data_IF_442208596549
#
_entry.id   IF_442208596549
#
_cell.length_a   1.000
_cell.length_b   1.000
_cell.length_c   1.000
_cell.angle_alpha   90.00
_cell.angle_beta   90.00
_cell.angle_gamma   90.00
#
_symmetry.space_group_name_H-M   'P 1'
#
loop_
_entity.id
_entity.type
_entity.pdbx_description
1 polymer ?
#
# COMPACT_ATOMS: atom_id res chain seq x y z
N UNK A 1 20.65 -6.45 -3.61
CA UNK A 1 20.67 -6.79 -4.86
C UNK A 1 19.42 -6.51 -5.39
N UNK A 2 19.44 -5.47 -6.46
CA UNK A 2 18.25 -4.37 -6.75
C UNK A 2 16.94 -4.77 -6.88
N UNK A 3 16.09 -4.52 -6.19
CA UNK A 3 14.36 -4.33 -6.58
C UNK A 3 13.97 -3.67 -7.67
N UNK A 4 14.77 -2.75 -8.11
CA UNK A 4 14.63 -1.97 -9.79
C UNK A 4 14.38 -3.35 -10.79
N UNK A 5 15.40 -4.35 -10.80
CA UNK A 5 15.96 -5.18 -11.80
C UNK A 5 14.77 -5.98 -11.89
N UNK A 6 13.67 -6.36 -11.30
CA UNK A 6 12.76 -7.11 -11.26
C UNK A 6 11.19 -6.45 -11.62
N UNK A 7 11.17 -6.14 -12.24
CA UNK A 7 9.36 -4.87 -12.90
C UNK A 7 8.48 -4.57 -11.72
N UNK A 8 9.77 -4.18 -10.46
CA UNK A 8 8.34 -4.08 -9.47
C UNK A 8 7.45 -3.29 -9.64
N UNK A 9 5.74 -3.11 -9.11
CA UNK A 9 5.16 -1.94 -9.25
C UNK A 9 4.24 -1.57 -8.12
N UNK A 10 5.01 -2.05 -7.08
CA UNK A 10 4.07 -1.57 -5.87
C UNK A 10 4.99 -0.14 -5.66
N UNK A 11 4.25 0.25 -4.31
CA UNK A 11 5.22 1.70 -3.76
C UNK A 11 5.17 1.31 -2.52
N UNK A 12 6.38 1.86 -1.69
CA UNK A 12 6.64 1.14 -0.39
C UNK A 12 6.99 2.15 0.62
N UNK A 13 6.21 3.11 0.85
CA UNK A 13 6.48 4.52 1.65
C UNK A 13 6.88 3.81 3.60
N UNK A 14 7.65 5.04 3.89
CA UNK A 14 8.05 4.78 5.40
C UNK A 14 8.00 6.00 6.25
N UNK A 15 7.75 6.31 7.36
CA UNK A 15 7.39 7.55 8.11
C UNK A 15 8.22 7.22 9.26
N UNK A 16 8.93 8.45 9.60
CA UNK A 16 10.53 8.88 11.16
C UNK A 16 9.74 9.96 11.69
N UNK A 17 10.00 9.55 13.04
CA UNK A 17 9.84 10.47 13.55
C UNK A 17 11.37 10.89 13.63
N UNK A 18 11.99 10.48 13.82
CA UNK A 18 13.81 11.23 13.56
C UNK A 18 14.16 11.55 11.93
N UNK A 19 13.89 12.64 11.71
CA UNK A 19 14.25 12.96 10.40
C UNK A 19 15.99 13.00 10.38
N UNK A 20 16.76 12.25 10.64
CA UNK A 20 18.02 11.67 10.38
C UNK A 20 17.75 11.01 9.19
N UNK A 21 19.04 11.75 8.28
CA UNK A 21 18.87 11.60 6.62
C UNK A 21 19.52 9.98 6.80
N UNK A 22 20.23 9.33 7.96
CA UNK A 22 20.34 7.77 7.61
C UNK A 22 19.61 7.44 8.12
N UNK A 23 18.33 7.35 8.46
CA UNK A 23 17.18 6.10 8.90
C UNK A 23 15.92 6.55 7.97
N UNK A 24 16.07 7.67 6.98
CA UNK A 24 15.21 7.74 5.71
C UNK A 24 15.92 7.08 4.97
N UNK A 25 17.41 7.08 4.69
CA UNK A 25 18.27 6.56 3.95
C UNK A 25 18.12 4.88 3.68
N UNK A 26 17.87 4.22 5.49
CA UNK A 26 17.76 2.88 5.31
C UNK A 26 16.29 2.71 4.98
N UNK A 27 15.59 2.84 5.10
CA UNK A 27 13.88 3.16 4.90
C UNK A 27 13.93 2.61 3.56
N UNK A 28 14.74 3.91 2.73
CA UNK A 28 14.75 3.57 0.53
C UNK A 28 14.98 2.31 0.16
N UNK A 29 16.09 2.19 1.27
CA UNK A 29 16.82 0.82 1.09
C UNK A 29 15.83 -0.54 1.28
N UNK A 30 15.62 -0.77 2.81
CA UNK A 30 14.44 -1.62 2.37
C UNK A 30 13.46 -1.41 1.42
N UNK A 31 13.22 -0.47 0.64
CA UNK A 31 12.13 -0.70 -0.43
C UNK A 31 11.11 0.64 -0.52
N UNK A 32 11.74 1.73 -0.21
CA UNK A 32 10.94 2.56 0.28
C UNK A 32 10.34 3.81 -0.33
N UNK A 33 9.38 4.83 -0.72
CA UNK A 33 8.72 5.53 -1.69
C UNK A 33 8.42 6.44 -0.94
N UNK A 34 8.01 6.91 0.25
CA UNK A 34 7.68 8.16 0.64
C UNK A 34 8.10 8.44 2.63
N UNK A 35 7.92 9.74 2.98
CA UNK A 35 8.06 9.37 4.50
C UNK A 35 7.13 10.38 5.20
N UNK A 36 6.66 10.25 6.44
CA UNK A 36 5.84 10.95 7.10
C UNK A 36 5.93 11.30 8.54
N UNK A 37 5.06 11.69 9.80
CA UNK A 37 5.53 11.84 10.97
C UNK A 37 4.33 11.58 11.34
N UNK A 38 4.30 10.58 12.39
CA UNK A 38 3.21 10.67 13.13
C UNK A 38 2.30 12.06 13.38
N UNK A 39 2.95 13.24 13.76
CA UNK A 39 2.50 14.99 13.82
C UNK A 39 2.37 15.31 12.71
N UNK A 40 2.09 14.34 11.36
CA UNK A 40 1.65 14.78 9.76
C UNK A 40 0.27 15.04 10.29
N UNK A 41 -0.86 15.87 9.47
CA UNK A 41 -2.14 15.79 9.61
C UNK A 41 -2.79 14.72 8.71
N UNK A 42 -3.63 14.57 8.93
CA UNK A 42 -4.03 12.99 8.31
C UNK A 42 -4.86 13.58 6.85
N UNK A 43 -5.26 14.48 6.50
CA UNK A 43 -5.53 14.93 5.27
C UNK A 43 -4.24 15.30 4.98
N UNK A 44 -3.18 15.69 4.67
CA UNK A 44 -1.87 15.79 4.14
C UNK A 44 -1.15 14.21 3.40
N UNK A 45 -1.54 13.51 5.01
CA UNK A 45 -1.22 11.88 4.79
C UNK A 45 -2.13 11.43 3.44
N UNK A 46 -3.37 11.44 3.59
CA UNK A 46 -4.75 10.89 2.90
C UNK A 46 -4.35 11.80 1.40
N UNK A 47 -4.03 12.84 1.78
CA UNK A 47 -3.79 13.62 0.22
C UNK A 47 -2.90 12.54 -0.77
N UNK A 48 -1.46 12.71 -0.05
CA UNK A 48 -0.05 12.31 -0.33
C UNK A 48 -0.33 10.55 -0.99
N UNK A 49 -0.97 9.58 -0.69
CA UNK A 49 -2.05 8.34 -0.64
C UNK A 49 -2.42 8.37 -1.75
N UNK A 50 -3.55 9.25 -1.99
CA UNK A 50 -4.59 9.14 -2.93
C UNK A 50 -3.67 9.86 -4.32
N UNK A 51 -2.94 10.67 -3.87
CA UNK A 51 -2.40 11.24 -5.45
C UNK A 51 -1.39 10.27 -5.51
N UNK A 52 -0.74 9.19 -5.07
CA UNK A 52 -0.23 8.15 -5.88
C UNK A 52 -0.95 6.77 -6.33
N UNK A 53 -2.18 6.85 -5.35
CA UNK A 53 -3.11 5.82 -5.83
C UNK A 53 -3.75 6.17 -7.38
N UNK A 54 -3.59 7.12 -7.58
CA UNK A 54 -4.09 8.30 -8.96
C UNK A 54 -3.09 7.82 -9.85
N UNK A 55 -1.80 8.31 -9.26
CA UNK A 55 -0.54 7.55 -10.48
C UNK A 55 -0.30 5.95 -11.28
N UNK A 56 -0.55 5.26 -9.72
CA UNK A 56 -0.62 4.04 -9.96
C UNK A 56 -1.73 3.69 -10.66
N UNK A 57 -2.61 3.97 -10.89
CA UNK A 57 -3.93 3.32 -11.69
C UNK A 57 -3.48 3.66 -13.44
N UNK A 58 -3.09 4.85 -13.23
CA UNK A 58 -2.90 5.41 -14.04
C UNK A 58 -1.67 4.32 -15.53
N UNK A 59 -1.13 4.26 -14.70
CA UNK A 59 0.37 3.38 -15.12
C UNK A 59 -0.49 1.76 -15.43
N UNK A 60 -1.39 1.39 -14.92
CA UNK A 60 -1.95 0.02 -15.26
C UNK A 60 -2.73 -0.29 -16.09
N UNK A 61 -3.21 1.02 -16.52
CA UNK A 61 -4.08 1.66 -17.37
C UNK A 61 -3.69 1.87 -18.90
N UNK A 62 -2.57 2.56 -18.84
CA UNK A 62 -1.39 2.17 -19.97
C UNK A 62 -0.92 1.35 -20.45
N UNK A 63 -0.59 0.48 -19.28
CA UNK A 63 -0.14 -1.43 -19.93
C UNK A 63 -0.83 -1.66 -20.34
N UNK A 64 -2.22 -1.95 -20.09
CA UNK A 64 -3.63 -2.71 -20.28
C UNK A 64 -3.44 -2.32 -21.55
N UNK A 65 -3.75 -0.89 -22.38
CA UNK A 65 -3.37 -0.94 -23.99
C UNK A 65 -2.59 -1.29 -24.57
N UNK A 66 -1.35 -1.45 -23.97
CA UNK A 66 -0.19 -1.84 -24.75
C UNK A 66 -0.24 -3.79 -24.88
N UNK A 67 -0.91 -4.43 -24.00
CA UNK A 67 -1.04 -5.70 -24.10
C UNK A 67 -2.08 -5.69 -25.12
N UNK A 68 -2.92 -5.51 -25.26
CA UNK A 68 -4.13 -5.44 -26.08
C UNK A 68 -4.56 -5.10 -27.85
N UNK A 69 -3.09 -4.30 -27.22
CA UNK A 69 -3.10 -3.87 -29.15
C UNK A 69 -1.55 -5.23 -29.61
N UNK A 70 -1.23 -5.68 -28.60
CA UNK A 70 -0.35 -6.84 -29.45
C UNK A 70 -0.70 -8.49 -29.22
N UNK A 71 -2.64 -7.97 -29.22
CA UNK A 71 -3.34 -9.76 -29.21
C UNK A 71 -4.07 -9.69 -30.55
N UNK A 72 -4.24 -8.27 -31.31
CA UNK A 72 -5.13 -7.83 -32.53
C UNK A 72 -4.16 -8.04 -33.84
N UNK A 73 -3.87 -8.94 -34.47
CA UNK A 73 -3.26 -9.27 -35.39
C UNK A 73 -4.18 -10.49 -36.00
N UNK A 74 -5.90 -10.64 -36.67
CA UNK A 74 -6.34 -11.00 -36.98
C UNK A 74 -7.55 -10.52 -37.94
N UNK A 75 -7.25 -11.18 -39.29
CA UNK A 75 -7.93 -9.84 -40.09
C UNK A 75 -9.68 -10.16 -39.29
N UNK A 76 -10.27 -8.85 -39.52
CA UNK A 76 -12.00 -8.59 -40.73
C UNK A 76 -12.35 -7.41 -40.37
N UNK A 77 -12.77 -7.14 -41.21
CA UNK A 77 -13.13 -5.84 -42.14
C UNK A 77 -14.57 -5.70 -40.58
N UNK A 78 -14.56 -4.76 -40.16
CA UNK A 78 -16.07 -3.96 -40.00
C UNK A 78 -16.40 -2.54 -39.46
N UNK A 79 -16.96 -1.92 -39.62
CA UNK A 79 -16.92 -0.09 -39.35
C UNK A 79 -18.24 -0.63 -38.50
N UNK A 80 -18.21 -0.13 -37.27
CA UNK A 80 -18.96 0.97 -36.17
C UNK A 80 -18.24 1.74 -35.21
N UNK A 81 -18.20 2.84 -35.35
CA UNK A 81 -17.62 4.42 -34.27
C UNK A 81 -18.79 4.26 -33.42
N UNK A 82 -18.52 3.36 -32.60
CA UNK A 82 -19.25 2.61 -30.89
C UNK A 82 -18.79 4.42 -30.04
N UNK A 83 -18.96 5.29 -30.19
CA UNK A 83 -18.35 6.70 -29.04
C UNK A 83 -19.22 5.90 -27.78
N UNK A 84 -18.08 4.77 -27.10
CA UNK A 84 -18.36 4.61 -25.75
C UNK A 84 -17.92 5.69 -25.40
N UNK A 85 -18.62 6.84 -24.26
CA UNK A 85 -18.84 7.06 -23.26
C UNK A 85 -18.30 6.15 -22.18
N UNK A 86 -16.79 6.61 -22.03
CA UNK A 86 -16.08 5.78 -21.25
C UNK A 86 -16.66 6.28 -19.17
N UNK A 87 -17.57 5.64 -19.24
CA UNK A 87 -18.15 5.54 -17.90
C UNK A 87 -16.88 5.03 -16.98
N UNK A 88 -16.26 6.28 -16.26
CA UNK A 88 -14.93 5.62 -15.82
C UNK A 88 -15.41 4.96 -14.85
N UNK A 89 -14.62 3.79 -14.74
CA UNK A 89 -14.60 3.00 -13.90
C UNK A 89 -14.97 3.38 -12.45
N UNK A 90 -16.12 2.63 -11.46
CA UNK A 90 -16.31 3.33 -10.61
C UNK A 90 -14.90 3.14 -9.39
N UNK A 91 -14.42 4.58 -8.77
CA UNK A 91 -13.89 4.23 -8.34
C UNK A 91 -13.33 3.25 -7.19
N UNK A 92 -13.04 1.95 -6.98
CA UNK A 92 -12.53 1.04 -6.66
C UNK A 92 -11.92 1.77 -5.00
N UNK A 93 -13.03 1.41 -3.66
CA UNK A 93 -11.99 1.96 -2.73
C UNK A 93 -11.26 1.14 -2.23
N UNK A 94 -9.90 2.01 -1.68
CA UNK A 94 -8.53 1.25 -1.35
C UNK A 94 -8.72 0.61 -0.41
N UNK A 95 -8.63 -0.64 0.00
CA UNK A 95 -8.44 -1.96 1.08
C UNK A 95 -6.99 -1.22 1.29
N UNK A 96 -7.07 -0.80 2.71
CA UNK A 96 -5.97 -0.01 3.75
C UNK A 96 -5.59 -1.38 4.75
N UNK A 97 -4.73 -1.79 4.60
CA UNK A 97 -4.07 -2.23 6.51
C UNK A 97 -3.37 -0.81 7.09
N UNK A 98 -3.47 -0.83 8.48
CA UNK A 98 -2.96 -0.17 9.20
C UNK A 98 -2.29 -0.87 10.62
N UNK A 99 -1.63 -1.07 11.00
CA UNK A 99 -0.69 -1.78 11.87
C UNK A 99 0.07 -0.65 12.61
N UNK A 100 -0.07 -0.86 14.32
CA UNK A 100 0.69 0.01 15.38
C UNK A 100 0.14 -0.97 16.52
N UNK A 101 0.93 -0.92 17.59
CA UNK A 101 0.80 -1.52 18.68
C UNK A 101 -0.08 -0.35 19.78
N UNK A 102 0.44 1.01 19.53
CA UNK A 102 -0.16 1.38 20.93
C UNK A 102 -1.75 2.03 20.33
N UNK A 103 -2.31 2.20 21.79
CA UNK A 103 -4.16 1.99 21.47
C UNK A 103 -4.79 3.02 20.92
N UNK A 104 -3.87 4.60 20.88
CA UNK A 104 -4.62 6.16 20.69
C UNK A 104 -3.89 5.86 19.21
N UNK A 105 -2.84 5.30 18.64
CA UNK A 105 -2.60 5.33 16.99
C UNK A 105 -3.58 4.75 16.35
N UNK A 106 -3.82 3.81 17.11
CA UNK A 106 -5.17 2.30 16.29
C UNK A 106 -6.45 3.01 16.13
N UNK A 107 -6.55 3.85 17.35
CA UNK A 107 -7.56 4.66 17.10
C UNK A 107 -7.78 5.68 16.34
N UNK A 108 -6.54 7.09 16.50
CA UNK A 108 -6.62 7.87 15.82
C UNK A 108 -6.66 7.62 13.65
N UNK A 109 -5.87 6.34 13.60
CA UNK A 109 -5.90 5.32 12.02
C UNK A 109 -7.44 5.86 11.48
N UNK A 110 -8.49 5.57 12.02
CA UNK A 110 -9.70 5.45 11.67
C UNK A 110 -10.00 6.45 11.10
N UNK A 111 -9.50 8.09 11.70
CA UNK A 111 -9.41 9.38 10.67
C UNK A 111 -9.14 8.77 9.36
N UNK A 112 -7.89 8.67 9.43
CA UNK A 112 -7.55 8.59 8.11
C UNK A 112 -7.93 7.38 7.30
N UNK A 113 -8.54 6.35 7.90
CA UNK A 113 -9.04 5.04 6.56
C UNK A 113 -10.72 6.30 6.04
N UNK A 114 -11.28 6.81 6.97
CA UNK A 114 -12.49 7.73 6.39
C UNK A 114 -11.98 8.44 5.55
N UNK A 115 -11.02 9.08 5.76
CA UNK A 115 -10.14 10.31 4.61
C UNK A 115 -9.84 9.18 3.13
N UNK A 116 -9.44 8.16 3.11
CA UNK A 116 -9.29 7.74 1.80
C UNK A 116 -10.45 6.98 1.70
N UNK A 117 -11.51 7.01 2.21
CA UNK A 117 -12.74 6.61 1.65
C UNK A 117 -12.54 4.73 1.45
N UNK A 118 -11.58 4.36 3.07
CA UNK A 118 -11.15 3.17 2.58
C UNK A 118 -12.31 1.86 1.98
N UNK A 119 -12.13 1.21 1.89
CA UNK A 119 -13.14 -0.17 1.43
C UNK A 119 -13.03 -0.61 3.21
N UNK A 120 -14.69 -1.34 3.54
CA UNK A 120 -15.23 -2.19 4.68
C UNK A 120 -13.95 -3.28 5.05
N UNK A 121 -13.17 -3.53 4.12
CA UNK A 121 -12.61 -4.80 4.29
C UNK A 121 -11.37 -4.57 4.83
N UNK A 122 -11.21 -3.07 4.98
CA UNK A 122 -9.96 -2.71 5.33
C UNK A 122 -9.72 -2.79 7.11
N UNK A 123 -8.11 -3.07 7.56
CA UNK A 123 -7.82 -3.48 8.99
C UNK A 123 -7.00 -2.57 9.67
N UNK A 124 -7.50 -2.60 11.10
CA UNK A 124 -6.47 -1.71 11.92
C UNK A 124 -5.72 -3.17 12.84
N UNK A 125 -4.25 -3.55 12.61
CA UNK A 125 -3.99 -5.04 13.24
C UNK A 125 -2.50 -3.95 14.19
N UNK A 126 -2.08 -4.99 14.84
CA UNK A 126 -0.98 -4.65 15.92
C UNK A 126 -1.11 -4.81 17.42
N UNK A 127 -2.66 -4.93 17.81
CA UNK A 127 -2.64 -4.82 18.90
C UNK A 127 -1.93 -5.96 19.61
N UNK A 128 -1.85 -7.59 19.08
CA UNK A 128 -1.16 -7.91 19.75
C UNK A 128 -0.08 -8.62 18.82
N UNK A 129 1.05 -9.49 19.10
CA UNK A 129 2.40 -10.02 18.55
C UNK A 129 1.42 -11.29 17.18
N UNK A 130 0.52 -11.68 17.68
CA UNK A 130 -0.05 -12.30 17.16
C UNK A 130 -0.98 -11.58 15.36
N UNK A 131 -1.46 -10.80 15.92
CA UNK A 131 -2.01 -9.54 14.74
C UNK A 131 -0.97 -9.09 13.77
N UNK A 132 0.39 -8.79 14.21
CA UNK A 132 0.99 -8.23 13.50
C UNK A 132 2.18 -9.58 12.64
N UNK A 133 2.01 -10.51 13.14
CA UNK A 133 2.74 -11.75 12.71
C UNK A 133 1.92 -12.24 11.41
N UNK A 134 0.54 -11.70 11.60
CA UNK A 134 -0.50 -11.77 10.46
C UNK A 134 -0.22 -11.02 9.43
N UNK A 135 0.14 -9.75 9.59
CA UNK A 135 0.34 -8.58 8.59
C UNK A 135 0.17 -9.27 7.18
N UNK A 136 1.39 -9.87 6.66
CA UNK A 136 1.65 -10.00 5.58
C UNK A 136 0.70 -11.04 4.84
N UNK A 137 -0.01 -11.89 5.36
CA UNK A 137 -1.50 -12.66 5.36
C UNK A 137 -2.70 -11.89 4.60
N UNK A 138 -2.60 -10.75 5.81
CA UNK A 138 -3.61 -9.70 5.59
C UNK A 138 -3.35 -9.18 4.30
N UNK A 139 -2.34 -8.62 4.16
CA UNK A 139 -2.03 -7.89 3.07
C UNK A 139 -1.98 -8.08 1.42
N UNK A 140 -1.63 -9.69 1.61
CA UNK A 140 -1.65 -10.62 0.57
C UNK A 140 -3.20 -10.75 0.05
N UNK A 141 -3.99 -10.36 0.95
CA UNK A 141 -5.44 -11.03 0.70
C UNK A 141 -5.74 -12.81 0.94
N UNK A 142 -4.82 -13.52 1.54
CA UNK A 142 -4.45 -14.85 2.06
C UNK A 142 -5.37 -15.22 3.09
N UNK A 143 -5.74 -14.09 4.31
CA UNK A 143 -6.80 -14.52 5.09
C UNK A 143 -8.38 -13.86 4.13
N UNK A 144 -9.53 -15.14 4.77
CA UNK A 144 -10.89 -15.07 4.62
C UNK A 144 -10.95 -15.11 3.12
N UNK A 145 -10.37 -14.83 2.23
CA UNK A 145 -10.54 -15.17 0.88
C UNK A 145 -10.73 -13.27 0.08
N UNK A 146 -10.22 -12.60 1.43
CA UNK A 146 -10.16 -11.18 0.60
C UNK A 146 -9.30 -10.84 -0.52
N UNK A 147 -9.36 -9.59 -1.34
CA UNK A 147 -8.75 -8.89 -2.32
C UNK A 147 -7.30 -8.41 -1.72
N UNK A 148 -5.97 -8.46 -2.36
CA UNK A 148 -4.85 -7.60 -1.89
C UNK A 148 -5.26 -6.22 -1.10
N UNK A 149 -4.47 -6.02 -0.46
CA UNK A 149 -4.27 -4.50 0.37
C UNK A 149 -4.02 -3.19 -0.88
N UNK A 150 -4.77 -2.35 -0.90
CA UNK A 150 -3.40 -1.38 -1.79
C UNK A 150 -3.12 -0.66 -1.44
N UNK A 151 -2.95 -0.19 0.36
CA UNK A 151 -2.15 0.39 1.08
C UNK A 151 -1.81 -0.29 2.25
N UNK A 152 -0.72 -0.21 2.95
CA UNK A 152 -0.35 -1.34 4.18
C UNK A 152 0.58 0.09 4.98
N UNK A 153 -0.20 0.09 6.40
CA UNK A 153 0.48 1.23 6.99
C UNK A 153 1.02 0.60 8.12
N UNK A 154 2.06 0.68 8.65
CA UNK A 154 3.18 0.30 9.62
C UNK A 154 3.57 0.45 10.44
N UNK A 155 3.67 0.66 11.97
CA UNK A 155 4.14 1.23 12.61
C UNK A 155 5.97 0.83 12.53
N UNK A 156 6.90 1.51 13.02
CA UNK A 156 8.30 1.08 12.76
C UNK A 156 8.53 0.15 14.45
N UNK A 157 8.45 0.35 15.06
CA UNK A 157 8.31 -0.04 16.60
C UNK A 157 7.23 -0.84 17.34
N UNK A 158 7.00 -2.07 16.89
CA UNK A 158 6.27 -2.60 17.49
C UNK A 158 6.58 -3.34 18.85
N UNK A 159 6.34 -2.83 19.82
CA UNK A 159 6.68 -3.82 21.03
C UNK A 159 5.88 -4.25 22.05
N UNK A 160 6.21 -5.81 21.96
CA UNK A 160 4.94 -5.95 22.32
C UNK A 160 5.71 -6.22 23.96
N UNK A 161 4.30 -6.99 25.07
CA UNK A 161 4.64 -6.71 26.47
C UNK A 161 5.93 -7.99 27.07
N UNK A 162 5.88 -9.28 26.74
CA UNK A 162 6.73 -10.12 26.98
C UNK A 162 7.91 -9.53 26.40
N UNK A 163 8.57 -8.72 25.78
CA UNK A 163 9.93 -8.18 25.26
C UNK A 163 10.02 -8.69 23.91
N UNK A 164 9.43 -8.68 23.00
CA UNK A 164 9.31 -9.10 21.24
C UNK A 164 9.11 -7.91 20.27
N UNK A 165 10.23 -7.44 20.00
CA UNK A 165 9.94 -6.29 18.96
C UNK A 165 9.84 -6.48 17.59
N UNK A 166 8.96 -6.36 16.58
CA UNK A 166 8.50 -6.59 15.34
C UNK A 166 8.65 -4.91 14.93
N UNK A 167 9.63 -4.97 13.94
CA UNK A 167 9.94 -3.70 13.01
C UNK A 167 8.95 -3.60 11.91
N UNK A 168 8.44 -2.62 11.84
CA UNK A 168 8.14 -2.25 10.14
C UNK A 168 8.69 -2.53 9.20
N UNK A 169 10.18 -2.24 9.06
CA UNK A 169 11.11 -2.85 8.44
C UNK A 169 10.93 -4.11 7.74
N UNK A 170 11.09 -4.84 8.80
CA UNK A 170 10.74 -6.50 8.41
C UNK A 170 9.82 -6.53 8.11
N UNK A 171 8.71 -6.25 8.53
CA UNK A 171 7.26 -6.92 8.11
C UNK A 171 7.60 -6.06 6.10
N UNK A 172 7.95 -5.01 6.32
CA UNK A 172 8.18 -4.34 4.78
C UNK A 172 8.70 -5.50 3.98
N UNK A 173 9.96 -5.44 4.22
CA UNK A 173 11.17 -6.62 3.75
C UNK A 173 10.27 -8.57 2.87
N UNK A 174 9.26 -8.76 3.89
CA UNK A 174 8.63 -9.65 3.64
C UNK A 174 7.27 -9.60 2.92
N UNK A 175 6.54 -8.25 3.17
CA UNK A 175 6.27 -7.95 1.54
C UNK A 175 6.47 -8.53 0.33
N UNK A 176 7.76 -6.90 0.20
CA UNK A 176 8.73 -7.64 -0.68
C UNK A 176 8.92 -9.19 -1.21
N UNK A 177 9.46 -9.64 -0.37
CA UNK A 177 9.74 -10.95 -0.40
C UNK A 177 8.54 -11.46 -1.32
N UNK A 178 7.44 -11.18 -0.81
CA UNK A 178 6.08 -11.74 -1.66
C UNK A 178 5.55 -11.05 -2.97
N UNK A 179 6.34 -10.23 -3.09
CA UNK A 179 6.05 -9.40 -4.33
C UNK A 179 4.68 -8.45 -4.35
N UNK A 180 4.44 -8.37 -2.71
CA UNK A 180 3.05 -7.19 -2.88
C UNK A 180 3.40 -5.76 -3.76
N UNK A 181 1.75 -5.81 -4.29
CA UNK A 181 1.77 -4.93 -5.28
C UNK A 181 1.44 -3.57 -5.37
N UNK A 182 0.97 -3.50 -3.94
CA UNK A 182 0.50 -1.85 -3.52
C UNK A 182 1.16 -1.36 -2.75
N UNK A 183 0.61 -0.27 -1.79
CA UNK A 183 1.32 0.80 -1.51
C UNK A 183 1.82 0.31 0.10
N UNK A 184 3.05 0.04 0.27
CA UNK A 184 3.27 -0.19 1.86
C UNK A 184 3.31 1.46 2.51
N UNK A 185 3.81 1.43 3.15
CA UNK A 185 3.74 2.70 4.35
C UNK A 185 4.20 2.59 5.71
N UNK A 186 5.67 2.66 6.47
CA UNK A 186 6.22 3.15 7.75
C UNK A 186 5.69 3.62 8.53
N UNK A 187 5.30 3.97 9.52
CA UNK A 187 5.49 4.75 10.42
C UNK A 187 5.97 5.23 11.76
N UNK A 188 6.59 6.04 12.22
CA UNK A 188 7.86 6.04 13.01
C UNK A 188 7.91 7.33 14.35
#
# INVERSE_FOLDING_TARGET
>A
RDLIAQSFGGIICISSANDDDADLQRYREAGADFCFSKEEATDVIAQQINDRLGKCRRNKEEYKIDRDSLVSSGDTDNESVISTHEEAAPLVRPRVIFVDDDEIMRLLSQDLLIRLNAAEDSAVLGKSLEEASSVVKHALGLCDGGRPADVVILDQHLDYRDGTSITGTEICRDLIAQSFGGIICISS
#
